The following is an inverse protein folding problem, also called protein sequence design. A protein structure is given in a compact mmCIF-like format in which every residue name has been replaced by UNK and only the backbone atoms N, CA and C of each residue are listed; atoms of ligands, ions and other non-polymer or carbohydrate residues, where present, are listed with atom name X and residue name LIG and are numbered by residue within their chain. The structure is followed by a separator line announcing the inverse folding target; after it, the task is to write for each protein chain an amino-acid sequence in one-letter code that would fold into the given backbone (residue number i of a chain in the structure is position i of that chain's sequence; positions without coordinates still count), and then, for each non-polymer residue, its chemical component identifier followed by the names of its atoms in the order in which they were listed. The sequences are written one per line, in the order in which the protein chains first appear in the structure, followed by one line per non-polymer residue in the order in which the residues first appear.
data_IF_830007072435
#
_entry.id   IF_830007072435
#
_cell.length_a   1.000
_cell.length_b   1.000
_cell.length_c   1.000
_cell.angle_alpha   90.00
_cell.angle_beta   90.00
_cell.angle_gamma   90.00
#
_symmetry.space_group_name_H-M   'P 1'
#
loop_
_entity.id
_entity.type
_entity.pdbx_description
1 polymer ?
#
# COMPACT_ATOMS: atom_id res chain seq x y z
N UNK A 1 -1.44 5.45 18.22
CA UNK A 1 -2.44 5.68 17.66
C UNK A 1 -2.08 5.51 16.28
N UNK A 2 -0.81 6.24 16.03
CA UNK A 2 0.04 6.20 14.85
C UNK A 2 0.11 4.89 14.42
N UNK A 3 0.43 3.78 14.73
CA UNK A 3 0.65 2.30 14.72
C UNK A 3 -1.08 1.34 14.37
N UNK A 4 -1.99 2.12 14.18
CA UNK A 4 -2.97 1.48 13.77
C UNK A 4 -3.29 2.35 12.57
N UNK A 5 -3.21 3.42 12.16
CA UNK A 5 -3.07 3.98 11.07
C UNK A 5 -2.15 3.22 10.09
N UNK A 6 -0.84 3.38 10.56
CA UNK A 6 0.10 2.66 9.59
C UNK A 6 -0.18 1.15 9.44
N UNK A 7 -1.39 0.54 9.89
CA UNK A 7 -1.31 -1.05 9.91
C UNK A 7 -2.59 -0.63 8.94
N UNK A 8 -3.34 -0.07 9.15
CA UNK A 8 -4.94 0.56 8.12
C UNK A 8 -4.51 0.87 6.71
N UNK A 9 -3.42 1.71 6.60
CA UNK A 9 -2.44 2.22 5.25
C UNK A 9 -1.63 0.62 4.51
N UNK A 10 -1.27 -0.42 5.34
CA UNK A 10 -0.66 -1.20 4.49
C UNK A 10 -1.56 -2.44 4.05
N UNK A 11 -3.21 -2.53 4.90
CA UNK A 11 -4.03 -3.22 4.46
C UNK A 11 -4.60 -2.59 3.09
N UNK A 12 -4.40 -1.33 3.10
CA UNK A 12 -5.04 -0.16 1.77
C UNK A 12 -4.46 -0.88 0.64
N UNK A 13 -3.35 -0.32 0.79
CA UNK A 13 -2.11 -0.76 0.09
C UNK A 13 -2.41 -2.12 -0.52
N UNK A 14 -2.32 -3.14 -0.02
CA UNK A 14 -2.90 -4.78 -0.17
C UNK A 14 -4.21 -4.99 -1.08
N UNK A 15 -5.18 -4.13 -0.74
CA UNK A 15 -6.12 -3.80 -1.06
C UNK A 15 -6.23 -3.37 -2.75
N UNK A 16 -5.39 -2.39 -2.91
CA UNK A 16 -4.93 -1.97 -4.22
C UNK A 16 -4.54 -3.00 -5.14
N UNK A 17 -3.88 -3.95 -4.98
CA UNK A 17 -3.10 -4.71 -5.25
C UNK A 17 -4.04 -6.02 -5.64
N UNK A 18 -5.13 -6.56 -4.92
CA UNK A 18 -6.22 -7.43 -4.83
C UNK A 18 -7.37 -6.88 -5.96
N UNK A 19 -7.72 -5.97 -5.80
CA UNK A 19 -8.04 -4.99 -6.65
C UNK A 19 -8.11 -4.77 -8.11
N UNK A 20 -6.16 -4.49 -8.34
CA UNK A 20 -5.59 -4.72 -9.61
C UNK A 20 -5.69 -5.92 -10.63
N UNK A 21 -5.66 -7.18 -9.60
CA UNK A 21 -5.88 -8.66 -9.85
C UNK A 21 -7.64 -8.82 -10.39
N UNK A 22 -8.21 -8.30 -9.52
CA UNK A 22 -9.88 -8.53 -9.92
C UNK A 22 -10.31 -7.92 -10.71
N UNK A 23 -9.97 -6.27 -11.09
CA UNK A 23 -10.53 -5.84 -12.25
C UNK A 23 -9.65 -6.42 -13.84
N UNK A 24 -8.44 -6.57 -13.66
CA UNK A 24 -7.92 -7.05 -14.80
C UNK A 24 -7.68 -6.18 -15.82
N UNK A 25 -7.54 -6.26 -17.36
CA UNK A 25 -7.50 -5.24 -18.15
C UNK A 25 -7.98 -6.08 -19.56
N UNK A 26 -8.33 -5.26 -20.06
CA UNK A 26 -9.28 -4.94 -21.11
C UNK A 26 -9.20 -4.12 -22.51
N UNK A 27 -8.85 -4.63 -23.74
CA UNK A 27 -8.78 -3.88 -24.99
C UNK A 27 -9.56 -3.30 -25.28
N UNK A 28 -10.31 -2.36 -25.88
CA UNK A 28 -11.27 -1.94 -26.27
C UNK A 28 -11.01 -2.11 -27.72
N UNK A 29 -12.05 -1.70 -29.14
CA UNK A 29 -12.28 -1.96 -30.21
C UNK A 29 -11.50 -0.73 -31.34
N UNK A 30 -10.78 -0.30 -30.42
CA UNK A 30 -9.89 0.77 -30.99
C UNK A 30 -7.92 -0.12 -31.13
N UNK A 31 -8.06 -1.18 -29.96
CA UNK A 31 -6.69 -1.80 -29.59
C UNK A 31 -6.25 -0.81 -28.27
N UNK A 32 -7.29 0.06 -27.47
CA UNK A 32 -6.23 0.57 -26.35
C UNK A 32 -6.34 -0.18 -25.36
N UNK A 33 -5.32 0.03 -24.33
CA UNK A 33 -5.67 -0.99 -23.11
C UNK A 33 -6.01 -0.15 -22.26
N UNK A 34 -7.01 -0.40 -21.39
CA UNK A 34 -7.72 -0.27 -20.47
C UNK A 34 -7.09 -1.06 -19.11
N UNK A 35 -6.73 -0.87 -18.50
CA UNK A 35 -5.95 -1.25 -17.00
C UNK A 35 -6.32 -0.42 -16.02
N UNK A 36 -6.29 -1.05 -14.63
CA UNK A 36 -6.52 0.10 -13.60
C UNK A 36 -4.63 -0.06 -12.95
N UNK A 37 -4.20 0.91 -13.73
CA UNK A 37 -2.43 0.69 -13.58
C UNK A 37 -2.33 1.59 -12.40
N UNK A 38 -3.39 3.22 -12.27
CA UNK A 38 -2.78 3.78 -10.86
C UNK A 38 -3.12 3.04 -9.78
N UNK A 39 -3.67 1.83 -9.47
CA UNK A 39 -3.77 0.92 -8.43
C UNK A 39 -2.30 1.02 -8.31
N UNK A 40 -1.91 0.69 -8.80
CA UNK A 40 -0.19 0.08 -8.87
C UNK A 40 0.62 0.79 -7.86
N UNK A 41 0.93 2.28 -8.31
CA UNK A 41 1.64 3.34 -8.05
C UNK A 41 0.65 3.87 -6.76
N UNK A 42 -0.20 3.89 -6.33
CA UNK A 42 -1.35 4.12 -5.29
C UNK A 42 -1.08 3.11 -3.97
N UNK A 43 -1.09 1.58 -4.48
CA UNK A 43 -0.77 0.62 -4.04
C UNK A 43 0.62 0.63 -2.58
N UNK A 44 1.46 1.27 -3.79
CA UNK A 44 2.93 1.15 -3.51
C UNK A 44 3.06 2.43 -2.39
N UNK A 45 2.37 3.38 -2.53
CA UNK A 45 2.69 4.93 -1.59
C UNK A 45 2.11 4.65 -0.78
N UNK A 46 0.95 4.15 -0.48
CA UNK A 46 0.36 3.41 0.66
C UNK A 46 1.04 2.37 1.64
N UNK A 47 1.72 1.06 1.35
CA UNK A 47 1.82 0.56 1.90
C UNK A 47 3.48 1.01 2.29
N UNK A 48 4.40 2.23 1.80
CA UNK A 48 5.51 2.58 2.19
C UNK A 48 5.16 3.47 3.06
N UNK A 49 3.97 4.77 3.03
CA UNK A 49 3.66 5.37 4.31
C UNK A 49 3.16 5.00 5.02
N UNK A 50 2.50 3.65 5.44
CA UNK A 50 2.40 2.16 6.13
C UNK A 50 3.01 2.15 6.88
N UNK A 51 4.29 1.31 6.09
CA UNK A 51 5.22 1.16 6.92
C UNK A 51 6.08 2.05 7.77
N UNK A 52 6.66 3.60 6.96
CA UNK A 52 7.26 3.84 7.77
C UNK A 52 6.29 4.70 9.38
N UNK A 53 5.02 4.83 8.92
CA UNK A 53 4.55 5.20 10.21
C UNK A 53 4.08 4.01 11.22
N UNK A 54 4.57 2.88 10.86
CA UNK A 54 4.56 1.66 11.86
C UNK A 54 5.96 1.22 12.09
N UNK A 55 6.88 1.66 11.30
CA UNK A 55 7.74 0.45 11.63
C UNK A 55 9.21 1.43 12.36
N UNK A 56 9.76 3.20 11.74
CA UNK A 56 9.75 4.36 12.67
C UNK A 56 9.68 4.30 14.20
N UNK A 57 8.21 3.78 14.42
CA UNK A 57 7.90 4.09 16.34
C UNK A 57 8.31 2.25 16.84
N UNK A 58 8.41 1.42 16.20
CA UNK A 58 9.00 0.52 16.81
C UNK A 58 10.33 0.27 16.71
N UNK A 59 11.04 0.80 15.59
CA UNK A 59 12.45 0.66 16.17
C UNK A 59 12.78 1.96 17.06
N UNK A 60 12.39 2.84 17.35
CA UNK A 60 12.32 3.72 18.73
C UNK A 60 12.22 3.52 19.83
N UNK A 61 11.19 2.44 19.89
CA UNK A 61 10.56 1.99 21.26
C UNK A 61 11.96 0.75 21.56
N UNK A 62 12.35 0.05 20.27
CA UNK A 62 13.20 -1.33 20.38
C UNK A 62 14.94 -0.80 21.13
N UNK A 63 15.31 0.67 20.65
CA UNK A 63 16.13 1.29 20.94
C UNK A 63 16.18 1.69 22.47
N UNK A 64 14.94 2.21 23.38
CA UNK A 64 14.62 2.55 24.68
C UNK A 64 14.26 1.77 25.53
N UNK A 65 14.23 0.11 25.37
CA UNK A 65 14.24 -1.03 25.85
C UNK A 65 15.95 -1.73 26.11
N UNK A 66 16.70 -1.61 25.58
CA UNK A 66 18.50 -1.99 25.23
C UNK A 66 18.86 -0.70 25.66
N UNK A 67 18.67 0.28 26.30
CA UNK A 67 19.26 1.17 27.43
C UNK A 67 18.31 1.34 28.78
#
# INVERSE_FOLDING_TARGET
MTMKIGALLILAGLGCFVAFNLLGSTLDAQGFLHEPFALLPLGYLLLFTGMALSLIPLLRKGRTRAQ
#
